data_IF_602796926200
#
_entry.id   IF_602796926200
#
_cell.length_a   1.000
_cell.length_b   1.000
_cell.length_c   1.000
_cell.angle_alpha   90.00
_cell.angle_beta   90.00
_cell.angle_gamma   90.00
#
_symmetry.space_group_name_H-M   'P 1'
#
loop_
_entity.id
_entity.type
_entity.pdbx_description
1 polymer ?
#
# COMPACT_ATOMS: atom_id res chain seq x y z
N UNK A 1 -5.82 2.20 40.12
CA UNK A 1 -6.11 3.66 39.64
C UNK A 1 -5.58 3.56 38.11
N UNK A 2 -5.45 2.27 37.45
CA UNK A 2 -5.39 2.11 36.12
C UNK A 2 -5.93 1.19 34.95
N UNK A 3 -7.43 1.08 35.37
CA UNK A 3 -8.54 0.75 34.88
C UNK A 3 -9.19 1.20 33.86
N UNK A 4 -9.77 2.43 34.77
CA UNK A 4 -11.00 3.54 34.17
C UNK A 4 -9.87 4.05 32.86
N UNK A 5 -8.63 4.42 33.26
CA UNK A 5 -8.17 5.36 31.97
C UNK A 5 -8.17 4.52 30.64
N UNK A 6 -7.65 3.34 30.77
CA UNK A 6 -7.92 2.73 29.56
C UNK A 6 -9.00 2.04 29.05
N UNK A 7 -10.68 2.20 30.08
CA UNK A 7 -11.86 2.12 29.11
C UNK A 7 -12.01 3.45 28.37
N UNK A 8 -11.33 4.75 29.05
CA UNK A 8 -11.73 5.88 28.35
C UNK A 8 -11.01 6.23 27.36
N UNK A 9 -9.86 5.43 26.93
CA UNK A 9 -8.57 5.55 26.18
C UNK A 9 -9.50 5.18 24.69
N UNK A 10 -9.94 3.79 25.43
CA UNK A 10 -10.42 3.26 24.14
C UNK A 10 -12.04 3.61 23.69
N UNK A 11 -12.57 3.86 24.38
CA UNK A 11 -14.05 4.68 23.97
C UNK A 11 -13.71 6.06 23.22
N UNK A 12 -12.96 6.82 23.73
CA UNK A 12 -12.43 7.61 22.69
C UNK A 12 -11.92 7.60 21.01
N UNK A 13 -11.02 6.18 21.26
CA UNK A 13 -10.35 6.25 19.63
C UNK A 13 -11.80 4.94 19.04
N UNK A 14 -12.61 4.22 19.62
CA UNK A 14 -13.83 3.68 19.21
C UNK A 14 -14.34 4.72 18.30
N UNK A 15 -14.86 6.12 18.98
CA UNK A 15 -15.36 6.80 18.64
C UNK A 15 -15.24 7.86 17.52
N UNK A 16 -13.67 7.87 17.03
CA UNK A 16 -12.87 7.85 16.31
C UNK A 16 -12.90 7.58 15.15
N UNK A 17 -12.87 6.27 15.31
CA UNK A 17 -12.62 5.18 14.17
C UNK A 17 -14.22 5.53 13.44
N UNK A 18 -15.87 5.45 14.40
CA UNK A 18 -16.87 5.00 14.36
C UNK A 18 -17.09 6.36 13.19
N UNK A 19 -16.45 7.98 13.63
CA UNK A 19 -16.69 9.31 12.59
C UNK A 19 -15.98 9.48 11.46
N UNK A 20 -14.70 8.40 11.31
CA UNK A 20 -13.94 8.19 9.73
C UNK A 20 -14.46 7.22 9.37
N UNK A 21 -15.22 6.32 9.41
CA UNK A 21 -15.94 5.02 8.92
C UNK A 21 -17.48 5.67 8.35
N UNK A 22 -18.09 6.57 9.23
CA UNK A 22 -19.38 7.15 8.87
C UNK A 22 -19.14 8.71 7.57
N UNK A 23 -17.77 8.84 7.52
CA UNK A 23 -17.40 10.30 6.92
C UNK A 23 -16.67 9.45 5.44
N UNK A 24 -16.30 8.52 5.96
CA UNK A 24 -15.85 7.57 4.28
C UNK A 24 -16.96 7.16 3.66
N UNK A 25 -18.05 6.75 4.49
CA UNK A 25 -19.16 5.83 3.97
C UNK A 25 -19.95 6.89 3.53
N UNK A 26 -19.71 8.01 4.04
CA UNK A 26 -20.41 9.41 3.21
C UNK A 26 -19.51 9.47 2.05
N UNK A 27 -18.52 9.89 2.09
CA UNK A 27 -17.80 10.19 1.04
C UNK A 27 -18.00 9.70 -0.50
N UNK A 28 -18.05 7.89 -0.31
CA UNK A 28 -18.24 6.98 -1.36
C UNK A 28 -20.02 6.58 -1.66
N UNK A 29 -20.91 7.72 -0.71
CA UNK A 29 -22.00 7.86 -0.88
C UNK A 29 -22.58 8.53 -1.88
N UNK A 30 -21.48 10.08 -1.80
CA UNK A 30 -21.98 11.28 -2.04
C UNK A 30 -20.81 11.46 -3.73
N UNK A 31 -19.96 10.77 -3.25
CA UNK A 31 -19.15 10.54 -5.02
C UNK A 31 -20.10 10.16 -6.38
N UNK A 32 -18.96 10.49 -7.11
CA UNK A 32 -19.26 10.83 -8.57
C UNK A 32 -19.33 10.09 -9.45
N UNK A 33 -19.21 8.89 -10.01
CA UNK A 33 -20.48 8.25 -9.63
C UNK A 33 -20.29 7.27 -8.58
N UNK A 34 -21.79 7.23 -7.36
CA UNK A 34 -21.70 6.69 -5.93
C UNK A 34 -21.45 5.34 -5.91
N UNK A 35 -20.42 5.29 -5.14
CA UNK A 35 -19.29 3.68 -4.73
C UNK A 35 -20.23 3.31 -3.58
N UNK A 36 -21.70 2.93 -3.96
CA UNK A 36 -22.67 2.35 -2.44
C UNK A 36 -21.70 1.17 -2.04
N UNK A 37 -21.15 -0.08 -2.88
CA UNK A 37 -20.53 -0.88 -2.42
C UNK A 37 -19.79 -0.13 -0.90
N UNK A 38 -18.77 0.54 -1.61
CA UNK A 38 -17.22 0.37 -0.37
C UNK A 38 -18.18 1.49 0.76
N UNK A 39 -19.54 2.48 0.56
CA UNK A 39 -19.83 3.33 1.71
C UNK A 39 -20.91 2.07 2.37
N UNK A 40 -21.40 0.72 1.84
CA UNK A 40 -22.17 0.05 2.59
C UNK A 40 -20.78 -0.74 3.86
N UNK A 41 -19.41 -1.06 3.32
CA UNK A 41 -18.23 -1.88 3.81
C UNK A 41 -17.73 -0.65 4.98
N UNK A 42 -17.87 0.35 4.78
CA UNK A 42 -17.13 1.31 5.42
C UNK A 42 -18.21 1.34 6.75
N UNK A 43 -19.76 1.23 6.98
CA UNK A 43 -20.50 1.39 8.02
C UNK A 43 -20.54 -0.06 8.62
N UNK A 44 -20.04 -1.04 7.79
CA UNK A 44 -19.99 -2.84 8.91
C UNK A 44 -18.83 -2.62 9.55
N UNK A 45 -17.29 -2.17 9.77
CA UNK A 45 -16.26 -1.94 10.18
C UNK A 45 -16.43 -2.44 11.59
N UNK A 46 -17.26 -1.71 11.92
CA UNK A 46 -17.19 -0.88 13.29
C UNK A 46 -17.37 -1.94 14.00
N UNK A 47 -18.70 -3.16 13.73
CA UNK A 47 -18.84 -3.93 14.05
C UNK A 47 -17.84 -5.99 14.55
N UNK A 48 -16.86 -5.39 13.38
CA UNK A 48 -15.88 -6.57 12.93
C UNK A 48 -14.81 -6.44 13.99
N UNK A 49 -14.16 -5.11 14.26
CA UNK A 49 -13.14 -5.12 15.09
C UNK A 49 -13.11 -6.17 16.69
N UNK A 50 -14.57 -6.38 17.29
CA UNK A 50 -14.98 -7.12 17.95
C UNK A 50 -15.18 -8.25 18.00
N UNK A 51 -15.40 -8.78 16.69
CA UNK A 51 -16.08 -9.91 16.17
C UNK A 51 -15.13 -11.21 16.24
N UNK A 52 -13.74 -10.92 16.27
CA UNK A 52 -12.89 -11.84 16.55
C UNK A 52 -11.54 -11.89 14.65
N UNK A 53 -10.80 -13.01 14.77
CA UNK A 53 -10.32 -13.44 13.68
C UNK A 53 -10.82 -13.29 12.35
N UNK A 54 -12.16 -14.02 12.57
CA UNK A 54 -12.84 -14.08 10.96
C UNK A 54 -13.23 -12.82 10.24
N UNK A 55 -13.01 -11.39 10.52
CA UNK A 55 -12.79 -10.40 9.75
C UNK A 55 -11.72 -9.60 9.65
N UNK A 56 -10.54 -10.40 9.64
CA UNK A 56 -8.94 -9.49 9.70
C UNK A 56 -9.04 -9.25 7.86
N UNK A 57 -9.35 -10.02 6.63
CA UNK A 57 -9.38 -9.63 5.45
C UNK A 57 -10.19 -8.30 5.26
N UNK A 58 -11.38 -8.17 5.86
CA UNK A 58 -12.49 -7.21 5.51
C UNK A 58 -12.09 -6.18 6.22
N UNK A 59 -11.24 -6.28 7.25
CA UNK A 59 -10.72 -5.26 8.17
C UNK A 59 -9.65 -4.55 7.35
N UNK A 60 -8.42 -5.12 6.80
CA UNK A 60 -7.60 -5.15 6.36
C UNK A 60 -7.78 -4.19 4.38
N UNK A 61 -8.72 -4.85 4.16
CA UNK A 61 -9.21 -3.98 2.48
C UNK A 61 -9.84 -3.22 2.92
N UNK A 62 -10.74 -2.80 3.91
CA UNK A 62 -11.50 -1.87 4.36
C UNK A 62 -10.38 -0.20 5.13
N UNK A 63 -9.11 -0.53 5.54
CA UNK A 63 -7.99 0.13 5.72
C UNK A 63 -7.64 0.55 4.75
N UNK A 64 -6.78 -0.19 3.45
CA UNK A 64 -6.72 -0.26 2.23
C UNK A 64 -7.79 0.77 1.55
N UNK A 65 -9.05 1.16 1.80
CA UNK A 65 -10.12 2.12 0.79
C UNK A 65 -9.93 3.50 1.64
N UNK A 66 -9.86 3.18 3.28
CA UNK A 66 -9.78 4.54 3.67
C UNK A 66 -8.03 5.28 3.84
N UNK A 67 -7.31 4.44 3.95
CA UNK A 67 -6.13 5.08 3.22
C UNK A 67 -6.40 5.73 1.97
N UNK A 68 -6.39 5.23 0.91
CA UNK A 68 -6.32 5.85 -0.49
C UNK A 68 -7.38 7.15 -0.46
N UNK A 69 -8.57 7.30 0.40
CA UNK A 69 -9.04 8.05 1.04
C UNK A 69 -8.22 9.18 1.38
N UNK A 70 -7.49 9.04 2.60
CA UNK A 70 -6.94 9.51 3.07
C UNK A 70 -5.65 10.60 2.61
N UNK A 71 -5.04 9.72 1.96
CA UNK A 71 -3.84 9.95 0.37
C UNK A 71 -4.55 11.61 -0.20
N UNK A 72 -5.85 10.65 -1.17
CA UNK A 72 -6.24 12.25 -1.92
C UNK A 72 -6.59 13.55 -1.20
N UNK A 73 -7.52 13.46 0.09
CA UNK A 73 -7.14 14.52 1.11
C UNK A 73 -5.50 15.14 1.56
N UNK A 74 -4.51 14.13 1.30
CA UNK A 74 -3.54 15.03 2.16
C UNK A 74 -3.41 14.73 3.17
N UNK A 75 -4.16 13.96 4.20
CA UNK A 75 -4.02 13.24 5.45
C UNK A 75 -3.41 12.27 6.08
N UNK A 76 -1.86 12.61 5.63
CA UNK A 76 -0.63 11.54 5.63
C UNK A 76 -0.92 10.98 7.25
N UNK A 77 -0.83 11.56 8.59
CA UNK A 77 -0.56 11.00 9.78
C UNK A 77 -1.47 10.00 9.54
N UNK A 78 -2.70 10.24 9.81
CA UNK A 78 -3.96 9.63 9.89
C UNK A 78 -3.48 8.25 8.99
N UNK A 79 -3.19 8.58 7.52
CA UNK A 79 -3.23 6.86 6.58
C UNK A 79 -2.27 6.34 7.13
N UNK A 80 -1.15 6.94 8.03
CA UNK A 80 0.14 5.82 7.87
C UNK A 80 0.06 5.02 9.62
N UNK A 81 -0.90 5.67 9.99
CA UNK A 81 -1.33 5.21 11.70
C UNK A 81 -2.20 3.83 11.21
N UNK A 82 -3.68 3.64 10.55
CA UNK A 82 -4.07 2.69 10.15
C UNK A 82 -3.58 1.71 9.56
N UNK A 83 -2.62 1.85 8.35
CA UNK A 83 -1.74 1.21 7.77
C UNK A 83 -0.81 -0.06 8.72
N UNK A 84 0.05 1.07 9.39
CA UNK A 84 0.89 0.75 10.28
C UNK A 84 0.25 -0.49 11.20
N UNK A 85 -0.99 -0.17 11.80
CA UNK A 85 -1.85 -1.28 12.62
C UNK A 85 -2.36 -2.59 12.04
N UNK A 86 -2.60 -2.47 11.37
CA UNK A 86 -3.53 -3.41 9.81
C UNK A 86 -2.54 -4.49 9.32
N UNK A 87 -1.69 -3.71 9.36
CA UNK A 87 -0.26 -4.19 8.36
C UNK A 87 0.39 -5.57 9.71
N UNK A 88 0.00 -5.40 10.65
CA UNK A 88 0.55 -6.33 11.71
C UNK A 88 -0.50 -7.91 11.79
N UNK A 89 -1.71 -7.85 11.26
CA UNK A 89 -2.80 -8.83 10.87
C UNK A 89 -2.81 -9.10 9.62
N UNK A 90 -2.22 -8.18 8.74
CA UNK A 90 -2.57 -8.53 7.24
C UNK A 90 -1.91 -9.80 6.67
N UNK A 91 -0.66 -10.70 6.93
CA UNK A 91 -0.08 -11.57 6.42
C UNK A 91 -0.30 -12.66 5.95
N UNK A 92 -1.73 -13.01 6.66
CA UNK A 92 -2.23 -14.34 5.87
C UNK A 92 -2.98 -14.25 4.95
N UNK A 93 -2.81 -12.82 4.45
CA UNK A 93 -3.76 -12.51 3.22
C UNK A 93 -2.63 -11.64 2.32
N UNK A 94 -2.01 -12.64 1.26
CA UNK A 94 -0.54 -11.84 0.63
C UNK A 94 -1.45 -10.59 -0.19
N UNK A 95 -2.18 -10.72 -1.01
CA UNK A 95 -2.81 -9.73 -1.94
C UNK A 95 -2.66 -8.24 -1.10
N UNK A 96 -3.56 -8.57 0.13
CA UNK A 96 -4.06 -7.35 0.95
C UNK A 96 -3.22 -6.79 1.81
N UNK A 97 -2.02 -7.35 1.83
CA UNK A 97 -0.73 -7.75 2.49
C UNK A 97 0.07 -6.54 1.88
N UNK A 98 0.16 -7.11 0.23
CA UNK A 98 1.09 -6.28 -0.42
C UNK A 98 0.17 -4.60 -0.86
N UNK A 99 -0.92 -4.38 -0.91
CA UNK A 99 -1.58 -2.97 -0.95
C UNK A 99 -0.91 -2.11 -0.16
N UNK A 100 -1.00 -2.99 1.10
CA UNK A 100 -1.03 -2.31 2.27
C UNK A 100 0.43 -1.30 2.57
N UNK A 101 1.27 -2.26 2.03
CA UNK A 101 2.58 -2.16 2.19
C UNK A 101 2.78 -1.28 0.82
N UNK A 102 2.25 -1.25 -0.13
CA UNK A 102 2.26 -0.13 -1.52
C UNK A 102 2.03 1.40 -0.68
N UNK A 103 0.74 1.32 -0.18
CA UNK A 103 0.03 2.38 0.23
C UNK A 103 0.82 2.90 1.53
N UNK A 104 1.53 2.53 2.41
CA UNK A 104 2.32 2.90 3.04
C UNK A 104 3.82 3.30 2.91
N UNK A 105 4.33 3.08 1.36
CA UNK A 105 5.41 3.35 0.84
C UNK A 105 4.64 4.80 0.33
N UNK A 106 3.81 4.73 -0.75
CA UNK A 106 3.08 5.83 -1.08
C UNK A 106 2.92 7.16 0.26
N UNK A 107 2.69 6.85 1.54
CA UNK A 107 2.58 7.34 2.42
C UNK A 107 3.90 8.30 2.95
N UNK A 108 5.09 7.55 2.81
CA UNK A 108 6.40 7.71 3.03
C UNK A 108 6.87 8.88 1.87
N UNK A 109 6.30 8.37 0.70
CA UNK A 109 7.04 9.05 -0.27
C UNK A 109 6.73 10.59 -0.71
N UNK A 110 4.80 10.19 0.07
CA UNK A 110 4.53 11.69 0.01
C UNK A 110 4.55 12.59 1.33
N UNK A 111 5.18 11.98 2.32
CA UNK A 111 5.94 13.02 3.40
C UNK A 111 7.36 13.36 2.96
N UNK A 112 7.49 12.89 2.16
CA UNK A 112 9.02 13.43 1.16
C UNK A 112 10.46 11.78 2.05
N UNK A 113 9.44 11.19 2.61
CA UNK A 113 10.60 10.30 3.26
C UNK A 113 10.61 9.02 2.91
N UNK A 114 11.67 9.22 1.55
CA UNK A 114 11.92 8.40 0.56
C UNK A 114 12.96 6.67 1.15
N UNK A 115 13.60 7.14 2.21
CA UNK A 115 14.46 6.23 2.83
C UNK A 115 13.10 5.04 3.26
N UNK A 116 12.56 5.39 4.04
CA UNK A 116 11.67 4.46 4.63
C UNK A 116 10.61 4.15 3.53
N UNK A 117 10.33 4.54 2.43
CA UNK A 117 9.51 3.95 1.61
C UNK A 117 10.12 2.84 1.16
N UNK A 118 11.68 3.43 0.22
CA UNK A 118 12.42 2.52 -0.36
C UNK A 118 12.87 1.30 0.77
N UNK A 119 12.84 1.15 1.69
CA UNK A 119 12.83 0.13 2.95
C UNK A 119 11.49 -1.01 2.59
N UNK A 120 10.27 -0.24 3.07
CA UNK A 120 9.06 -1.57 3.28
C UNK A 120 8.91 -1.61 1.58
N UNK A 121 9.28 -0.87 0.50
CA UNK A 121 8.95 -1.88 -0.80
C UNK A 121 10.45 -3.21 -1.36
N UNK A 122 11.91 -2.83 -0.82
CA UNK A 122 12.61 -3.92 -0.04
C UNK A 122 12.33 -4.89 0.49
N UNK A 123 11.45 -4.19 1.47
CA UNK A 123 11.22 -5.88 2.69
C UNK A 123 9.89 -6.11 1.97
N UNK A 124 8.90 -5.95 1.24
CA UNK A 124 8.13 -6.40 0.43
C UNK A 124 8.97 -7.27 -0.82
N UNK A 125 9.74 -7.12 -1.76
CA UNK A 125 10.26 -7.86 -2.19
C UNK A 125 10.80 -9.08 -2.05
N UNK A 126 11.87 -8.73 -1.35
CA UNK A 126 12.29 -9.99 -0.38
C UNK A 126 11.16 -11.08 0.21
N UNK A 127 9.85 -10.04 1.17
CA UNK A 127 9.17 -11.50 1.56
C UNK A 127 8.40 -12.21 0.11
N UNK A 128 8.03 -11.24 -0.53
CA UNK A 128 7.01 -12.19 -1.46
C UNK A 128 7.80 -13.07 -2.42
N UNK A 129 9.58 -12.65 -2.76
CA UNK A 129 10.62 -13.70 -3.20
C UNK A 129 10.53 -14.78 -2.09
N UNK A 130 10.30 -15.00 -0.93
CA UNK A 130 10.28 -15.87 0.00
C UNK A 130 9.27 -16.66 0.09
N UNK A 131 7.92 -15.86 -0.43
CA UNK A 131 6.74 -16.33 -0.54
C UNK A 131 6.37 -17.58 -1.97
N UNK A 132 7.26 -17.38 -2.50
CA UNK A 132 7.45 -17.93 -4.21
C UNK A 132 6.00 -17.17 -4.79
N UNK A 133 6.41 -16.04 -4.86
CA UNK A 133 5.11 -14.86 -5.67
C UNK A 133 5.84 -14.02 -6.44
N UNK A 134 6.27 -14.62 -7.85
CA UNK A 134 7.55 -13.85 -8.62
C UNK A 134 6.67 -12.43 -9.37
N UNK A 135 5.61 -13.28 -9.33
CA UNK A 135 4.17 -12.02 -9.73
C UNK A 135 4.73 -10.55 -8.86
N UNK A 136 3.96 -10.60 -7.24
CA UNK A 136 3.88 -9.54 -6.28
C UNK A 136 5.75 -9.10 -6.06
N UNK A 137 6.82 -10.36 -6.32
CA UNK A 137 7.98 -9.57 -6.17
C UNK A 137 8.59 -9.03 -7.15
N UNK A 138 7.95 -8.99 -8.30
CA UNK A 138 8.35 -8.05 -9.56
C UNK A 138 8.13 -6.22 -8.91
N UNK A 139 6.55 -6.36 -8.44
CA UNK A 139 5.61 -5.31 -8.38
C UNK A 139 6.58 -4.50 -7.14
N UNK A 140 6.97 -4.75 -6.51
CA UNK A 140 7.79 -4.55 -5.40
C UNK A 140 9.09 -3.80 -5.73
N UNK A 141 10.00 -4.53 -6.22
CA UNK A 141 11.22 -4.14 -7.14
C UNK A 141 11.01 -3.15 -8.30
N UNK A 142 10.24 -3.25 -8.69
CA UNK A 142 9.88 -1.90 -9.84
C UNK A 142 9.34 -0.56 -8.86
N UNK A 143 8.50 -0.53 -7.87
CA UNK A 143 7.95 0.38 -7.25
C UNK A 143 9.29 0.85 -6.38
N UNK A 144 10.33 -0.20 -6.17
CA UNK A 144 11.61 0.42 -5.75
C UNK A 144 12.15 1.34 -6.51
N UNK A 145 12.74 0.57 -7.73
CA UNK A 145 13.51 1.17 -8.97
C UNK A 145 12.87 2.64 -9.14
N UNK A 146 11.52 2.22 -8.91
CA UNK A 146 10.80 4.24 -9.29
C UNK A 146 11.23 5.34 -8.29
N UNK A 147 11.27 4.76 -7.20
CA UNK A 147 11.56 5.51 -5.64
C UNK A 147 12.68 6.26 -6.03
N UNK A 148 13.76 4.82 -6.10
CA UNK A 148 15.20 5.36 -6.47
C UNK A 148 15.58 6.34 -7.53
N UNK A 149 14.37 6.05 -8.90
CA UNK A 149 14.87 7.43 -10.22
C UNK A 149 14.22 8.54 -9.67
N UNK A 150 13.76 8.45 -8.39
CA UNK A 150 13.48 10.05 -7.86
C UNK A 150 14.51 11.06 -7.75
N UNK A 151 16.07 10.21 -7.66
CA UNK A 151 17.06 10.35 -7.15
C UNK A 151 17.98 10.26 -8.52
N UNK A 152 18.01 11.94 -8.97
CA UNK A 152 19.11 11.90 -10.34
C UNK A 152 21.09 11.49 -9.72
N UNK A 153 21.19 11.47 -8.72
CA UNK A 153 22.27 11.18 -7.98
C UNK A 153 22.76 10.12 -7.91
N UNK A 154 21.79 9.04 -8.46
CA UNK A 154 21.57 7.09 -7.89
C UNK A 154 21.31 6.21 -9.46
N UNK A 155 22.14 7.02 -10.70
CA UNK A 155 21.94 6.07 -11.91
C UNK A 155 22.54 4.98 -11.50
N UNK A 156 23.67 4.48 -11.00
CA UNK A 156 24.53 2.88 -11.16
C UNK A 156 23.58 2.18 -10.44
N UNK A 157 23.17 2.47 -9.17
CA UNK A 157 22.19 1.99 -8.36
C UNK A 157 20.43 1.74 -9.43
N UNK A 158 19.72 2.66 -10.16
CA UNK A 158 18.96 2.76 -10.50
C UNK A 158 18.87 1.25 -11.69
N UNK A 159 19.88 1.17 -12.35
CA UNK A 159 20.82 1.00 -13.54
C UNK A 159 20.56 -0.99 -13.01
N UNK A 160 21.20 -1.12 -12.04
CA UNK A 160 21.67 -2.13 -10.93
C UNK A 160 19.97 -2.77 -10.93
N UNK A 161 18.97 -2.17 -10.18
CA UNK A 161 17.91 -2.53 -10.00
C UNK A 161 17.02 -2.67 -11.01
N UNK A 162 17.16 -2.10 -12.34
CA UNK A 162 16.26 -1.98 -13.43
C UNK A 162 16.36 -3.68 -14.21
N UNK A 163 18.36 -3.72 -14.05
CA UNK A 163 18.52 -5.04 -14.86
C UNK A 163 17.86 -6.17 -13.76
N UNK A 164 17.90 -6.19 -12.35
CA UNK A 164 17.90 -7.49 -11.48
C UNK A 164 16.20 -7.21 -11.99
N UNK A 165 14.77 -6.49 -11.90
CA UNK A 165 14.43 -6.69 -12.16
C UNK A 165 13.72 -7.45 -13.27
N UNK A 166 14.57 -6.94 -14.70
CA UNK A 166 14.55 -7.54 -15.73
C UNK A 166 14.37 -9.13 -15.84
N UNK A 167 15.82 -9.85 -15.31
CA UNK A 167 15.91 -10.61 -15.50
C UNK A 167 15.36 -11.43 -14.17
N UNK A 168 14.10 -11.09 -13.61
CA UNK A 168 12.98 -11.54 -12.34
C UNK A 168 11.79 -11.68 -13.73
N UNK A 169 11.52 -10.80 -14.36
CA UNK A 169 10.78 -10.70 -15.14
C UNK A 169 10.55 -12.21 -16.34
N UNK A 170 12.01 -12.17 -16.82
CA UNK A 170 12.02 -13.76 -17.41
C UNK A 170 11.25 -15.12 -16.39
N UNK A 171 11.41 -15.15 -15.21
CA UNK A 171 10.74 -15.88 -14.43
C UNK A 171 9.84 -15.92 -13.77
N UNK A 172 9.07 -14.67 -14.19
CA UNK A 172 7.47 -14.82 -14.61
C UNK A 172 6.91 -15.74 -15.66
N UNK A 173 5.72 -16.67 -14.93
CA UNK A 173 5.36 -17.04 -16.56
C UNK A 173 4.78 -16.54 -17.49
N UNK A 174 5.02 -16.73 -19.16
CA UNK A 174 4.39 -16.27 -20.38
C UNK A 174 3.25 -16.10 -20.14
N UNK A 175 2.17 -17.10 -19.53
CA UNK A 175 0.64 -16.58 -19.68
C UNK A 175 0.37 -16.16 -18.32
N UNK A 176 1.37 -15.70 -17.31
CA UNK A 176 0.63 -14.64 -16.45
C UNK A 176 -0.02 -13.45 -16.90
N UNK A 177 -1.33 -13.18 -16.50
CA UNK A 177 -2.01 -12.68 -16.87
C UNK A 177 -1.51 -10.44 -16.52
N UNK A 178 -0.67 -10.43 -15.85
CA UNK A 178 -0.45 -9.23 -15.31
C UNK A 178 1.28 -9.40 -15.84
N UNK A 179 1.94 -10.21 -16.70
CA UNK A 179 3.42 -9.90 -16.80
C UNK A 179 2.53 -8.58 -17.83
N UNK A 180 2.11 -8.62 -19.01
CA UNK A 180 1.93 -7.08 -20.01
C UNK A 180 2.09 -5.77 -18.83
N UNK A 181 1.56 -6.18 -17.79
CA UNK A 181 1.48 -4.69 -17.09
C UNK A 181 2.85 -4.40 -16.47
N UNK A 182 3.45 -5.84 -15.99
CA UNK A 182 4.63 -5.52 -15.32
C UNK A 182 5.90 -4.88 -16.67
N UNK A 183 5.84 -5.54 -17.90
CA UNK A 183 6.67 -5.04 -18.88
C UNK A 183 6.24 -3.27 -19.03
N UNK A 184 5.11 -3.35 -19.09
CA UNK A 184 4.83 -1.70 -19.26
C UNK A 184 5.37 -0.06 -17.79
N UNK A 185 4.99 -1.12 -16.97
CA UNK A 185 5.58 -0.71 -15.39
C UNK A 185 7.37 -0.40 -15.61
N UNK A 186 7.65 -1.77 -15.78
CA UNK A 186 9.34 -1.49 -16.57
C UNK A 186 9.75 -0.49 -17.56
N UNK A 187 9.20 -0.47 -18.68
CA UNK A 187 9.27 0.33 -19.27
C UNK A 187 8.94 1.68 -18.86
N UNK A 188 7.99 2.47 -18.19
CA UNK A 188 7.93 3.40 -17.69
C UNK A 188 8.80 4.11 -16.52
N UNK A 189 9.54 3.01 -15.89
CA UNK A 189 10.84 3.18 -14.79
C UNK A 189 12.12 3.77 -15.65
N UNK A 190 12.29 2.83 -17.04
CA UNK A 190 13.10 2.85 -18.03
C UNK A 190 13.10 4.45 -18.47
N UNK A 191 12.01 4.80 -18.98
CA UNK A 191 11.40 6.43 -19.74
C UNK A 191 11.74 7.28 -19.16
N UNK A 192 11.68 7.54 -17.60
CA UNK A 192 11.13 8.04 -16.42
C UNK A 192 13.15 8.69 -16.42
N UNK A 193 13.98 7.52 -15.79
CA UNK A 193 15.19 7.66 -16.21
C UNK A 193 15.87 7.74 -16.95
N UNK A 194 15.80 8.17 -18.94
CA UNK A 194 16.31 8.56 -19.43
C UNK A 194 16.01 9.83 -19.65
N UNK A 195 14.74 10.42 -19.59
CA UNK A 195 14.03 11.81 -19.66
C UNK A 195 15.33 12.26 -18.64
N UNK A 196 15.31 11.88 -17.20
CA UNK A 196 16.11 12.50 -16.04
C UNK A 196 17.90 12.70 -16.48
N UNK A 197 18.02 12.02 -17.32
CA UNK A 197 19.27 11.91 -17.64
C UNK A 197 19.66 12.73 -19.02
N UNK A 198 18.76 13.08 -19.26
CA UNK A 198 18.99 13.68 -20.73
C UNK A 198 19.58 12.90 -21.89
N UNK A 199 19.18 11.63 -21.66
CA UNK A 199 19.67 11.17 -22.74
C UNK A 199 18.52 10.01 -23.95
N UNK A 200 17.88 10.83 -24.71
CA UNK A 200 16.99 11.01 -25.48
C UNK A 200 17.51 10.70 -26.76
#
# INVERSE_FOLDING_TARGET
MSVESDELLGSVVLDQAALLLLEAAEFFRTHNPPKYKAAIKCVRYHGMKEAGSSYVSYRVEIACLLAEAYLQIKALEPAKQLLRQESAHSRDFPVSHARILFLLAETHALMNDWNNASEIVDAGALQFGQLGDPALECYFRLSSAMIVSMDLNREEELTKRITEVSNKLEAVSADNPCLDYMKAYCYVVQICFFISTGQM
#
